data_IF_083835070022
#
_entry.id   IF_083835070022
#
_cell.length_a   1.000
_cell.length_b   1.000
_cell.length_c   1.000
_cell.angle_alpha   90.00
_cell.angle_beta   90.00
_cell.angle_gamma   90.00
#
_symmetry.space_group_name_H-M   'P 1'
#
loop_
_entity.id
_entity.type
_entity.pdbx_description
1 polymer ?
#
# COMPACT_ATOMS: atom_id res chain seq x y z
N UNK A 1 43.00 -7.43 74.01
CA UNK A 1 42.37 -7.71 73.63
C UNK A 1 41.19 -6.68 73.01
N UNK A 2 41.64 -6.55 71.64
CA UNK A 2 41.05 -6.05 70.87
C UNK A 2 41.45 -6.34 69.44
N UNK A 3 40.48 -6.22 68.50
CA UNK A 3 41.04 -6.16 66.72
C UNK A 3 40.97 -7.98 65.95
N UNK A 4 39.90 -8.31 66.23
CA UNK A 4 39.78 -9.33 64.89
C UNK A 4 38.36 -9.94 64.51
N UNK A 5 37.30 -9.16 65.21
CA UNK A 5 35.92 -8.83 64.11
C UNK A 5 35.79 -7.73 63.60
N UNK A 6 36.47 -6.56 63.01
CA UNK A 6 36.13 -5.96 62.12
C UNK A 6 36.82 -6.04 60.73
N UNK A 7 37.53 -7.00 60.86
CA UNK A 7 38.13 -8.07 59.22
C UNK A 7 37.59 -8.56 58.92
N UNK A 8 36.49 -9.42 59.85
CA UNK A 8 35.61 -9.89 59.38
C UNK A 8 34.31 -9.55 58.42
N UNK A 9 33.47 -8.31 59.13
CA UNK A 9 33.33 -7.61 58.92
C UNK A 9 33.29 -6.44 57.67
N UNK A 10 34.86 -6.43 57.41
CA UNK A 10 34.89 -5.86 56.28
C UNK A 10 35.14 -6.74 54.96
N UNK A 11 35.65 -8.13 55.50
CA UNK A 11 35.28 -9.28 54.16
C UNK A 11 33.89 -9.78 53.52
N UNK A 12 33.07 -9.44 54.19
CA UNK A 12 31.51 -9.36 53.70
C UNK A 12 30.58 -8.44 52.76
N UNK A 13 31.34 -6.78 53.24
CA UNK A 13 31.01 -5.84 52.94
C UNK A 13 31.79 -6.43 51.15
N UNK A 14 33.13 -6.21 50.99
CA UNK A 14 33.51 -7.16 49.60
C UNK A 14 33.06 -7.86 48.72
N UNK A 15 32.31 -8.83 49.69
CA UNK A 15 31.45 -10.03 48.93
C UNK A 15 29.86 -9.68 48.37
N UNK A 16 29.28 -8.57 49.40
CA UNK A 16 28.28 -8.04 48.67
C UNK A 16 28.64 -7.18 47.54
N UNK A 17 29.47 -6.39 47.64
CA UNK A 17 29.90 -5.69 46.58
C UNK A 17 30.04 -6.16 45.06
N UNK A 18 30.44 -7.66 45.07
CA UNK A 18 30.75 -8.22 43.66
C UNK A 18 29.58 -8.51 43.03
N UNK A 19 28.61 -8.45 44.01
CA UNK A 19 26.68 -9.09 43.56
C UNK A 19 26.10 -8.24 42.42
N UNK A 20 26.34 -6.78 42.51
CA UNK A 20 25.79 -5.64 41.98
C UNK A 20 26.60 -6.18 40.02
N UNK A 21 27.08 -6.69 39.69
CA UNK A 21 27.71 -6.27 38.40
C UNK A 21 27.12 -7.22 37.19
N UNK A 22 25.74 -6.98 37.34
CA UNK A 22 24.78 -7.33 36.46
C UNK A 22 25.04 -6.62 35.22
N UNK A 23 25.37 -7.81 34.21
CA UNK A 23 25.34 -6.99 32.40
C UNK A 23 24.23 -6.76 32.09
N UNK A 24 23.61 -5.60 31.99
CA UNK A 24 22.31 -4.61 31.17
C UNK A 24 22.80 -5.36 30.03
N UNK A 25 22.06 -5.83 29.45
CA UNK A 25 22.33 -6.55 28.08
C UNK A 25 21.42 -5.41 27.21
N UNK A 26 22.11 -4.48 26.45
CA UNK A 26 21.20 -3.97 25.62
C UNK A 26 20.64 -4.34 24.59
N UNK A 27 19.76 -5.12 24.92
CA UNK A 27 18.57 -5.84 23.99
C UNK A 27 18.43 -5.03 22.72
N UNK A 28 19.40 -5.06 21.66
CA UNK A 28 18.62 -4.38 20.43
C UNK A 28 18.12 -5.36 19.89
N UNK A 29 16.45 -5.06 19.14
CA UNK A 29 15.40 -6.04 18.74
C UNK A 29 15.89 -6.79 17.73
N UNK A 30 16.09 -7.88 17.24
CA UNK A 30 16.65 -8.24 16.65
C UNK A 30 15.80 -7.56 14.76
N UNK A 31 16.37 -6.95 13.20
CA UNK A 31 15.26 -7.12 12.83
C UNK A 31 14.54 -7.80 12.23
N UNK A 32 13.19 -7.14 11.83
CA UNK A 32 11.80 -7.89 11.83
C UNK A 32 12.30 -8.28 10.83
N UNK A 33 12.05 -9.65 10.26
CA UNK A 33 11.99 -10.74 9.36
C UNK A 33 11.08 -10.89 8.35
N UNK A 34 11.05 -10.72 7.21
CA UNK A 34 10.06 -10.33 6.62
C UNK A 34 9.69 -11.96 5.75
N UNK A 35 8.50 -11.76 5.50
CA UNK A 35 8.00 -12.65 5.01
C UNK A 35 9.17 -12.52 3.49
N UNK A 36 9.65 -13.72 2.86
CA UNK A 36 10.70 -13.84 1.75
C UNK A 36 9.47 -13.95 0.46
N UNK A 37 9.49 -12.51 -0.32
CA UNK A 37 8.89 -13.09 -1.32
C UNK A 37 10.05 -12.80 -2.73
N UNK A 38 9.93 -13.88 -3.47
CA UNK A 38 10.35 -13.85 -4.43
C UNK A 38 10.05 -13.02 -5.47
N UNK A 39 10.25 -11.82 -5.62
CA UNK A 39 9.57 -11.28 -6.33
C UNK A 39 10.60 -11.13 -8.25
N UNK A 40 9.97 -11.38 -8.69
CA UNK A 40 10.32 -11.19 -10.38
C UNK A 40 11.14 -9.99 -10.82
N UNK A 41 11.35 -9.95 -12.01
CA UNK A 41 11.75 -8.69 -12.27
C UNK A 41 10.54 -7.74 -13.13
N UNK A 42 10.02 -6.67 -13.24
CA UNK A 42 9.15 -6.14 -13.62
C UNK A 42 9.03 -6.03 -15.23
N UNK A 43 7.75 -7.02 -15.20
CA UNK A 43 7.90 -6.88 -16.83
C UNK A 43 6.18 -6.44 -17.19
N UNK A 44 5.49 -6.08 -18.28
CA UNK A 44 4.39 -5.30 -18.47
C UNK A 44 4.24 -5.97 -19.83
N UNK A 45 2.52 -5.88 -19.70
CA UNK A 45 1.46 -6.02 -21.14
C UNK A 45 0.42 -5.23 -21.45
N UNK A 46 -0.03 -5.38 -22.65
CA UNK A 46 -0.82 -4.03 -22.90
C UNK A 46 -2.52 -4.87 -22.24
N UNK A 47 -3.38 -3.92 -22.34
CA UNK A 47 -4.77 -4.23 -21.72
C UNK A 47 -5.29 -4.43 -23.41
N UNK A 48 -6.58 -5.81 -23.26
CA UNK A 48 -7.06 -5.75 -24.48
C UNK A 48 -7.47 -4.68 -24.92
N UNK A 49 -7.81 -4.62 -26.14
CA UNK A 49 -8.21 -3.48 -26.92
C UNK A 49 -9.94 -2.83 -26.92
N UNK A 50 -10.61 -3.61 -25.83
CA UNK A 50 -12.30 -3.61 -25.21
C UNK A 50 -12.40 -2.69 -24.61
N UNK A 51 -11.61 -1.80 -23.74
CA UNK A 51 -12.02 -0.79 -22.70
C UNK A 51 -11.93 1.16 -23.13
N UNK A 52 -12.20 1.72 -22.85
CA UNK A 52 -12.50 3.02 -23.27
C UNK A 52 -11.00 3.60 -22.85
N UNK A 53 -10.45 3.13 -21.81
CA UNK A 53 -8.54 3.75 -22.04
C UNK A 53 -7.79 2.39 -21.81
N UNK A 54 -6.57 2.67 -22.34
CA UNK A 54 -5.18 1.67 -22.19
C UNK A 54 -4.15 1.81 -21.39
N UNK A 55 -3.69 0.78 -20.70
CA UNK A 55 -2.49 1.56 -20.26
C UNK A 55 -1.78 -0.46 -19.92
N UNK A 56 -0.56 -0.36 -19.80
CA UNK A 56 0.32 -1.58 -19.13
C UNK A 56 0.45 -1.97 -17.49
N UNK A 57 0.21 -3.27 -17.39
CA UNK A 57 0.00 -3.67 -16.42
C UNK A 57 1.07 -5.24 -16.37
N UNK A 58 1.77 -5.48 -14.73
CA UNK A 58 2.29 -6.42 -15.03
C UNK A 58 2.14 -7.89 -15.30
N UNK A 59 3.01 -8.55 -16.33
CA UNK A 59 2.90 -9.73 -16.58
C UNK A 59 2.83 -11.05 -15.84
N UNK A 60 2.87 -10.78 -14.38
CA UNK A 60 3.05 -11.61 -13.12
C UNK A 60 1.21 -11.65 -12.52
N UNK A 61 0.57 -10.66 -13.07
CA UNK A 61 -0.95 -10.51 -12.33
C UNK A 61 -1.49 -10.88 -13.74
N UNK A 62 -3.38 -11.15 -12.87
CA UNK A 62 -4.23 -11.44 -13.95
C UNK A 62 -4.74 -10.85 -14.00
N UNK A 63 -5.57 -10.12 -15.59
CA UNK A 63 -7.06 -9.06 -15.66
C UNK A 63 -7.78 -9.93 -15.31
N UNK A 64 -8.68 -10.26 -14.13
CA UNK A 64 -10.12 -10.41 -13.87
C UNK A 64 -11.21 -9.18 -13.88
N UNK A 65 -12.62 -9.72 -14.27
CA UNK A 65 -13.43 -8.87 -14.32
C UNK A 65 -14.43 -9.14 -13.18
N UNK A 66 -14.34 -7.51 -12.28
CA UNK A 66 -15.15 -7.39 -10.89
C UNK A 66 -16.56 -8.49 -11.44
N UNK A 67 -16.20 -9.05 -9.77
CA UNK A 67 -17.54 -9.98 -9.50
C UNK A 67 -18.31 -9.72 -8.99
N UNK A 68 -18.73 -8.26 -8.36
CA UNK A 68 -19.11 -7.90 -7.10
C UNK A 68 -20.50 -7.32 -8.04
N UNK A 69 -21.78 -7.38 -7.27
CA UNK A 69 -23.28 -7.31 -7.32
C UNK A 69 -23.24 -6.00 -8.28
N UNK A 70 -22.38 -4.52 -7.79
CA UNK A 70 -22.30 -3.69 -8.41
C UNK A 70 -21.49 -3.28 -9.76
N UNK A 71 -20.72 -4.21 -9.81
CA UNK A 71 -20.19 -4.09 -11.11
C UNK A 71 -20.63 -3.69 -12.16
N UNK A 72 -19.81 -2.70 -12.90
CA UNK A 72 -20.19 -2.06 -14.11
C UNK A 72 -19.20 -2.65 -15.34
N UNK A 73 -19.57 -2.50 -16.35
CA UNK A 73 -18.79 -3.43 -17.83
C UNK A 73 -17.55 -3.13 -18.29
N UNK A 74 -17.18 -1.84 -17.29
CA UNK A 74 -15.44 -1.76 -17.53
C UNK A 74 -14.59 -1.72 -16.13
N UNK A 75 -14.96 -2.20 -14.94
CA UNK A 75 -14.33 -2.72 -14.08
C UNK A 75 -13.72 -3.92 -13.81
N UNK A 76 -12.48 -3.75 -13.40
CA UNK A 76 -11.50 -4.84 -13.25
C UNK A 76 -11.15 -4.81 -12.17
N UNK A 77 -10.50 -6.31 -12.44
CA UNK A 77 -9.14 -6.59 -10.95
C UNK A 77 -7.55 -6.68 -11.94
N UNK A 78 -6.71 -6.23 -11.21
CA UNK A 78 -5.25 -6.91 -11.71
C UNK A 78 -5.15 -7.72 -10.31
N UNK A 79 -5.30 -8.81 -10.47
CA UNK A 79 -4.58 -9.74 -9.14
C UNK A 79 -3.27 -10.12 -9.39
N UNK A 80 -2.44 -10.12 -8.13
CA UNK A 80 -1.55 -10.89 -8.19
C UNK A 80 -1.27 -11.88 -6.89
N UNK A 81 -1.08 -13.28 -7.72
CA UNK A 81 -1.67 -14.49 -7.32
C UNK A 81 -0.33 -14.83 -6.02
N UNK A 82 0.65 -15.00 -6.25
CA UNK A 82 1.54 -14.67 -5.49
C UNK A 82 1.68 -14.04 -4.73
N UNK A 83 1.35 -12.42 -4.65
CA UNK A 83 1.27 -11.44 -3.50
C UNK A 83 -0.13 -11.70 -2.90
N UNK A 84 -1.01 -12.53 -2.92
CA UNK A 84 -2.45 -12.45 -2.60
C UNK A 84 -3.04 -10.85 -3.26
N UNK A 85 -2.70 -9.86 -3.65
CA UNK A 85 -2.68 -8.65 -4.18
C UNK A 85 -3.60 -8.29 -5.23
N UNK A 86 -4.33 -7.07 -5.27
CA UNK A 86 -5.70 -7.27 -6.05
C UNK A 86 -5.58 -5.47 -6.24
N UNK A 87 -5.35 -4.66 -7.50
CA UNK A 87 -5.84 -3.91 -7.88
C UNK A 87 -7.17 -3.80 -8.50
N UNK A 88 -7.82 -2.81 -7.61
CA UNK A 88 -9.67 -2.81 -8.31
C UNK A 88 -10.03 -1.86 -9.05
N UNK A 89 -9.67 -1.78 -9.93
CA UNK A 89 -9.95 -0.59 -11.17
C UNK A 89 -11.50 -0.66 -11.10
N UNK A 90 -12.14 0.37 -11.24
CA UNK A 90 -13.32 1.10 -11.66
C UNK A 90 -13.22 2.35 -12.42
N UNK A 91 -14.40 2.30 -13.42
CA UNK A 91 -13.95 3.28 -14.74
C UNK A 91 -15.58 4.13 -14.41
N UNK A 92 -15.71 5.08 -14.62
CA UNK A 92 -17.26 6.06 -14.47
C UNK A 92 -17.57 6.78 -15.78
N UNK A 93 -18.21 7.21 -16.35
CA UNK A 93 -18.44 7.98 -17.27
C UNK A 93 -19.44 9.37 -16.51
N UNK A 94 -18.41 10.16 -16.66
CA UNK A 94 -19.44 11.54 -16.31
C UNK A 94 -20.17 12.49 -17.12
N UNK A 95 -21.62 12.44 -16.47
CA UNK A 95 -22.88 12.28 -17.35
C UNK A 95 -22.80 14.30 -17.31
N UNK A 96 -22.37 14.71 -15.84
CA UNK A 96 -22.64 16.40 -16.17
C UNK A 96 -21.28 16.71 -14.29
N UNK A 97 -21.61 18.13 -14.38
CA UNK A 97 -20.95 18.21 -12.78
C UNK A 97 -21.30 17.90 -12.01
N UNK A 98 -22.44 17.26 -11.72
CA UNK A 98 -22.94 16.95 -10.44
C UNK A 98 -22.12 15.51 -10.12
N UNK A 99 -22.45 14.61 -11.15
CA UNK A 99 -21.71 13.47 -11.19
C UNK A 99 -20.25 13.54 -10.79
N UNK A 100 -19.36 14.29 -11.58
CA UNK A 100 -18.10 14.60 -11.30
C UNK A 100 -17.76 15.28 -9.98
N UNK A 101 -18.62 15.64 -9.74
CA UNK A 101 -18.13 16.40 -7.43
C UNK A 101 -18.52 14.90 -7.08
N UNK A 102 -20.32 13.95 -7.19
CA UNK A 102 -20.23 13.13 -6.64
C UNK A 102 -19.02 12.04 -6.64
N UNK A 103 -18.29 11.50 -7.91
CA UNK A 103 -17.62 10.33 -8.30
C UNK A 103 -16.15 10.86 -7.36
N UNK A 104 -15.69 12.63 -7.14
CA UNK A 104 -14.83 13.25 -6.47
C UNK A 104 -14.98 12.91 -4.82
N UNK A 105 -16.52 13.14 -4.36
CA UNK A 105 -16.57 13.12 -2.77
C UNK A 105 -16.14 11.58 -2.86
N UNK A 106 -16.95 10.58 -3.15
CA UNK A 106 -16.77 8.94 -3.03
C UNK A 106 -15.30 8.67 -3.70
N UNK A 107 -14.46 9.25 -3.86
CA UNK A 107 -12.85 8.96 -4.17
C UNK A 107 -12.61 9.51 -2.46
N UNK A 108 -12.64 10.49 -2.38
CA UNK A 108 -11.99 11.32 -0.99
C UNK A 108 -12.76 10.50 0.33
N UNK A 109 -14.04 10.00 -0.16
CA UNK A 109 -14.61 9.42 0.92
C UNK A 109 -13.70 8.06 1.76
N UNK A 110 -14.08 7.10 0.03
CA UNK A 110 -13.78 5.94 0.39
C UNK A 110 -11.76 5.73 0.73
N UNK A 111 -11.14 7.24 0.54
CA UNK A 111 -9.57 7.47 1.28
C UNK A 111 -9.94 7.49 2.40
N UNK A 112 -10.77 8.40 2.90
CA UNK A 112 -11.33 8.49 4.45
C UNK A 112 -11.40 7.49 4.95
N UNK A 113 -12.55 6.63 4.07
CA UNK A 113 -13.42 5.69 5.62
C UNK A 113 -12.42 4.64 6.16
N UNK A 114 -11.11 4.48 5.30
CA UNK A 114 -10.03 3.96 5.78
C UNK A 114 -8.99 4.57 7.19
N UNK A 115 -8.83 6.05 6.95
CA UNK A 115 -8.41 6.77 8.03
C UNK A 115 -8.49 6.86 9.40
N UNK A 116 -9.55 5.90 9.69
CA UNK A 116 -9.37 5.11 11.25
C UNK A 116 -8.71 4.64 12.04
N UNK A 117 -8.23 3.47 10.54
CA UNK A 117 -7.32 2.52 11.07
C UNK A 117 -6.01 3.34 10.59
N UNK A 118 -5.61 3.94 9.66
CA UNK A 118 -4.17 4.71 9.11
C UNK A 118 -3.60 5.27 10.48
N UNK A 119 -2.26 5.31 10.35
CA UNK A 119 -1.15 5.88 10.95
C UNK A 119 -1.24 7.14 10.37
N UNK A 120 -1.10 7.19 8.90
CA UNK A 120 -0.80 8.60 8.11
C UNK A 120 -1.45 8.63 7.05
N UNK A 121 -1.67 9.71 6.20
CA UNK A 121 -1.82 10.05 4.97
C UNK A 121 -1.01 10.19 4.26
N UNK A 122 -0.97 10.44 3.20
CA UNK A 122 -0.06 11.31 2.17
C UNK A 122 -0.49 11.29 0.97
N UNK A 123 -1.40 12.64 0.92
CA UNK A 123 -2.54 12.71 -0.42
C UNK A 123 -1.04 13.56 -1.42
N UNK A 124 -1.18 12.85 -2.72
CA UNK A 124 -0.41 14.22 -3.64
C UNK A 124 -1.26 14.08 -5.07
N UNK A 125 -0.81 15.11 -5.55
CA UNK A 125 -1.18 15.54 -7.05
C UNK A 125 0.02 15.63 -7.86
N UNK A 126 -0.02 14.57 -8.90
CA UNK A 126 1.03 14.76 -10.02
C UNK A 126 0.38 15.02 -11.23
N UNK A 127 1.42 14.84 -12.21
CA UNK A 127 0.97 14.89 -13.88
C UNK A 127 1.96 13.62 -14.70
N UNK A 128 1.23 12.80 -14.85
CA UNK A 128 2.38 11.59 -15.91
C UNK A 128 3.04 12.31 -17.33
N UNK A 129 3.70 11.87 -17.63
CA UNK A 129 4.53 11.97 -18.86
C UNK A 129 3.69 12.17 -20.18
N UNK A 130 2.45 11.51 -20.35
CA UNK A 130 1.63 11.65 -20.86
C UNK A 130 0.68 12.79 -20.72
N UNK A 131 0.80 13.57 -19.82
CA UNK A 131 0.26 14.66 -19.17
C UNK A 131 -1.26 14.56 -18.29
N UNK A 132 -1.48 13.71 -17.86
CA UNK A 132 -2.65 13.47 -16.98
C UNK A 132 -2.11 13.55 -15.85
N UNK A 133 -3.48 13.92 -15.26
CA UNK A 133 -3.49 15.03 -13.82
C UNK A 133 -4.09 13.61 -12.80
N UNK A 134 -2.97 12.71 -11.98
CA UNK A 134 -3.04 11.13 -10.77
C UNK A 134 -3.30 11.97 -9.51
N UNK A 135 -3.82 12.05 -8.57
CA UNK A 135 -4.03 12.12 -7.01
C UNK A 135 -4.17 10.35 -6.88
N UNK A 136 -2.90 10.57 -6.02
CA UNK A 136 -3.19 9.39 -5.69
C UNK A 136 -2.85 9.68 -3.51
N UNK A 137 -2.91 8.47 -3.14
CA UNK A 137 -3.32 8.10 -1.73
C UNK A 137 -2.42 7.24 -1.04
N UNK A 138 -1.52 7.39 -0.70
CA UNK A 138 -0.80 6.68 0.73
C UNK A 138 -0.91 6.12 1.96
N UNK A 139 -1.75 5.42 2.31
CA UNK A 139 -2.29 5.20 3.78
C UNK A 139 -1.12 3.78 4.44
N UNK A 140 -0.55 4.30 5.59
CA UNK A 140 0.66 3.36 6.60
C UNK A 140 -0.88 2.92 7.07
N UNK A 141 0.27 1.54 7.79
CA UNK A 141 -0.80 0.87 9.28
C UNK A 141 -1.87 -0.22 8.72
N UNK A 142 -2.32 -0.48 9.98
CA UNK A 142 -3.28 -1.75 9.51
C UNK A 142 -4.89 -1.15 8.94
N UNK A 143 -4.83 -0.60 7.56
CA UNK A 143 -5.09 -0.46 6.53
C UNK A 143 -5.96 -1.46 5.73
N UNK A 144 -6.79 -1.58 5.27
CA UNK A 144 -7.51 -2.57 4.04
C UNK A 144 -6.98 -2.59 2.80
N UNK A 145 -6.37 -1.08 2.41
CA UNK A 145 -6.20 -0.55 1.64
C UNK A 145 -4.82 0.49 1.11
N UNK A 146 -3.55 0.34 1.34
CA UNK A 146 -2.36 1.01 1.41
C UNK A 146 -2.16 1.73 0.20
N UNK A 147 -3.05 1.62 -0.92
CA UNK A 147 -2.17 2.72 -2.07
C UNK A 147 -3.45 3.14 -2.60
N UNK A 148 -3.90 4.47 -2.88
CA UNK A 148 -5.42 4.46 -3.93
C UNK A 148 -5.20 5.47 -4.54
N UNK A 149 -5.75 5.78 -5.82
CA UNK A 149 -5.76 6.88 -6.94
C UNK A 149 -7.11 6.56 -7.66
N UNK A 150 -6.63 8.30 -8.39
CA UNK A 150 -7.74 8.37 -9.23
C UNK A 150 -7.48 9.03 -10.59
N UNK A 151 -7.83 9.59 -11.59
CA UNK A 151 -7.58 10.39 -12.73
C UNK A 151 -8.99 10.66 -13.36
N UNK A 152 -9.04 11.75 -13.85
CA UNK A 152 -10.25 12.12 -14.54
C UNK A 152 -10.10 13.93 -15.78
N UNK A 153 -10.52 13.55 -16.97
CA UNK A 153 -10.13 14.58 -17.85
C UNK A 153 -11.56 15.45 -17.53
N UNK A 154 -12.23 15.51 -16.69
CA UNK A 154 -12.92 16.41 -16.24
C UNK A 154 -14.34 16.68 -16.97
N UNK A 155 -14.65 16.46 -18.28
CA UNK A 155 -15.55 15.94 -19.04
C UNK A 155 -16.17 14.77 -19.22
N UNK A 156 -15.72 13.51 -19.50
CA UNK A 156 -16.34 11.96 -19.75
C UNK A 156 -15.60 11.22 -18.75
N UNK A 157 -14.67 10.96 -18.80
CA UNK A 157 -14.11 9.72 -17.89
C UNK A 157 -13.38 10.09 -16.87
N UNK A 158 -14.16 9.35 -15.59
CA UNK A 158 -13.05 9.03 -14.45
C UNK A 158 -12.99 7.89 -13.80
N UNK A 159 -11.50 7.54 -13.57
CA UNK A 159 -10.89 5.88 -13.56
C UNK A 159 -10.60 6.55 -12.45
N UNK A 160 -10.59 4.92 -11.11
CA UNK A 160 -10.06 5.25 -9.69
C UNK A 160 -9.60 3.59 -9.18
N UNK A 161 -8.63 3.78 -8.63
CA UNK A 161 -7.70 2.30 -8.60
C UNK A 161 -7.68 2.19 -6.91
N UNK A 162 -7.74 1.13 -6.57
CA UNK A 162 -7.47 1.32 -5.01
C UNK A 162 -6.66 -0.43 -4.73
N UNK A 163 -5.34 -0.05 -4.19
CA UNK A 163 -4.38 -1.77 -4.20
C UNK A 163 -5.27 -2.19 -2.70
N UNK A 164 -5.09 -3.78 -2.52
CA UNK A 164 -5.57 -4.60 -1.52
C UNK A 164 -4.76 -5.61 -1.33
N UNK A 165 -5.05 -6.27 -0.29
CA UNK A 165 -3.73 -7.31 0.06
C UNK A 165 -4.62 -7.77 1.12
N UNK A 166 -5.03 -9.35 0.22
CA UNK A 166 -6.03 -10.64 0.62
C UNK A 166 -5.87 -11.59 1.85
N UNK A 167 -4.40 -10.67 3.08
CA UNK A 167 -4.30 -11.01 3.64
C UNK A 167 -4.39 -10.79 4.98
N UNK A 168 -4.70 -10.91 6.46
CA UNK A 168 -5.46 -10.36 7.90
C UNK A 168 -4.20 -9.91 8.33
N UNK A 169 -4.10 -8.57 7.87
CA UNK A 169 -3.41 -7.40 9.16
C UNK A 169 -2.36 -7.36 9.33
N UNK A 170 -1.05 -8.29 9.19
CA UNK A 170 0.06 -7.20 9.34
C UNK A 170 0.77 -6.83 8.39
N UNK A 171 0.53 -5.71 7.89
CA UNK A 171 1.15 -4.75 7.10
C UNK A 171 2.81 -4.64 7.01
N UNK A 172 3.31 -4.51 8.38
CA UNK A 172 4.87 -4.95 8.33
C UNK A 172 5.29 -6.19 7.28
N UNK A 173 4.78 -7.26 7.69
CA UNK A 173 5.11 -8.36 6.99
C UNK A 173 5.20 -8.17 4.96
N UNK A 174 4.35 -7.19 4.38
CA UNK A 174 3.70 -7.17 3.26
C UNK A 174 4.53 -6.13 3.02
N UNK A 175 5.66 -5.53 3.31
CA UNK A 175 6.11 -4.34 2.95
C UNK A 175 6.93 -4.26 1.64
N UNK A 176 7.72 -5.21 1.12
CA UNK A 176 8.05 -5.86 -0.08
C UNK A 176 7.29 -5.93 -1.23
N UNK A 177 6.29 -6.68 -0.79
CA UNK A 177 5.30 -6.68 -2.16
C UNK A 177 4.40 -5.36 -2.32
N UNK A 178 3.85 -4.32 -1.32
CA UNK A 178 3.61 -3.39 -1.34
C UNK A 178 4.22 -2.62 -2.06
N UNK A 179 5.78 -2.17 -1.73
CA UNK A 179 6.51 -1.61 -2.78
C UNK A 179 6.66 -2.01 -4.55
N UNK A 180 6.66 -3.18 -4.23
CA UNK A 180 6.54 -3.86 -5.77
C UNK A 180 5.65 -3.30 -6.13
N UNK A 181 4.29 -3.53 -6.28
CA UNK A 181 3.29 -3.34 -6.53
C UNK A 181 3.01 -1.82 -6.90
N UNK A 182 3.48 -1.24 -5.80
CA UNK A 182 3.11 0.70 -6.17
C UNK A 182 3.96 0.76 -7.49
N UNK A 183 5.41 0.36 -7.70
CA UNK A 183 5.87 0.33 -8.91
C UNK A 183 5.27 0.25 -10.33
N UNK A 184 4.53 -0.92 -9.96
CA UNK A 184 3.75 -1.57 -11.50
C UNK A 184 2.65 -0.20 -11.50
N UNK A 185 1.92 -0.33 -10.53
CA UNK A 185 0.88 1.13 -10.72
C UNK A 185 1.64 2.46 -10.77
N UNK A 186 2.57 3.28 -10.70
CA UNK A 186 3.26 4.06 -11.25
C UNK A 186 3.76 3.51 -12.55
N UNK A 187 4.10 2.44 -12.91
CA UNK A 187 4.18 2.48 -14.90
C UNK A 187 2.78 2.15 -14.97
N UNK A 188 1.80 1.58 -14.63
CA UNK A 188 -0.12 1.90 -15.18
C UNK A 188 -0.01 3.46 -15.78
N UNK A 189 -0.17 4.04 -14.51
CA UNK A 189 -0.74 5.44 -14.31
C UNK A 189 0.69 5.99 -15.11
N UNK A 190 1.59 5.53 -15.60
CA UNK A 190 2.55 6.40 -16.64
C UNK A 190 2.33 6.29 -18.32
N UNK A 191 1.47 4.64 -18.19
CA UNK A 191 1.58 4.77 -19.59
C UNK A 191 0.13 4.55 -19.89
N UNK A 192 -1.33 4.94 -19.11
CA UNK A 192 -2.16 5.05 -18.66
C UNK A 192 -2.54 6.19 -20.06
N UNK A 193 -3.69 6.33 -20.88
CA UNK A 193 -4.07 6.90 -21.77
C UNK A 193 -6.08 6.78 -21.82
N UNK A 194 -6.77 7.62 -22.10
CA UNK A 194 -8.21 8.01 -22.69
C UNK A 194 -7.61 7.19 -24.00
N UNK A 195 -8.70 6.50 -24.49
CA UNK A 195 -9.28 5.95 -25.87
C UNK A 195 -10.47 7.35 -26.32
N UNK A 196 -10.20 7.94 -27.40
CA UNK A 196 -11.51 8.57 -27.69
C UNK A 196 -12.33 7.25 -28.38
N UNK A 197 -13.39 7.96 -27.62
CA UNK A 197 -14.97 7.09 -27.75
C UNK A 197 -14.79 6.94 -29.02
N UNK A 198 -15.16 5.51 -29.61
CA UNK A 198 -15.65 5.23 -31.03
C UNK A 198 -17.03 5.33 -30.92
N UNK A 199 -17.56 6.53 -31.69
CA UNK A 199 -18.47 6.59 -31.14
C UNK A 199 -19.91 6.12 -32.20
#
# INVERSE_FOLDING_TARGET
MKSKARKSISLWLVIIGFVVIGCSSEYSPKPKGYNRFVLPEHEYQHLPDTFPFNFEYSKHAKLLRDTSWISERYWVEIYYPELKADINLTYKVIANQDSLKEYLDDAYFLTAKHQIKASAIDETITVTPNGKTVVYAELDGQVPSQFQFFSTDSTKNFFRGALYFNTEVQNDSLRPAIEYVKVDIVHMMNSFQWKESLQ
#
